data_IF_483734259983
#
_entry.id   IF_483734259983
#
_cell.length_a   1.000
_cell.length_b   1.000
_cell.length_c   1.000
_cell.angle_alpha   90.00
_cell.angle_beta   90.00
_cell.angle_gamma   90.00
#
_symmetry.space_group_name_H-M   'P 1'
#
loop_
_entity.id
_entity.type
_entity.pdbx_description
1 polymer ?
#
# COMPACT_ATOMS: atom_id res chain seq x y z
N UNK A 1 29.69 -37.37 31.09
CA UNK A 1 29.22 -37.27 29.64
C UNK A 1 30.04 -37.60 28.52
N UNK A 2 30.77 -38.13 27.96
CA UNK A 2 31.24 -38.65 27.20
C UNK A 2 31.80 -37.80 26.13
N UNK A 3 33.12 -37.98 25.81
CA UNK A 3 33.80 -36.92 24.70
C UNK A 3 32.96 -37.45 23.13
N UNK A 4 32.45 -38.45 23.09
CA UNK A 4 31.37 -38.75 22.18
C UNK A 4 30.03 -38.23 22.42
N UNK A 5 29.46 -38.18 23.28
CA UNK A 5 28.22 -37.73 23.20
C UNK A 5 28.49 -35.93 23.26
N UNK A 6 29.40 -35.54 23.43
CA UNK A 6 29.43 -34.10 23.56
C UNK A 6 30.10 -33.58 21.94
N UNK A 7 30.26 -34.58 21.14
CA UNK A 7 30.96 -34.26 19.97
C UNK A 7 29.42 -34.26 18.98
N UNK A 8 28.72 -35.45 19.57
CA UNK A 8 27.13 -35.96 18.51
C UNK A 8 26.28 -34.39 19.27
N UNK A 9 26.48 -33.90 20.57
CA UNK A 9 25.35 -32.69 20.90
C UNK A 9 25.99 -31.57 19.90
N UNK A 10 27.28 -31.30 19.84
CA UNK A 10 27.71 -30.13 18.97
C UNK A 10 27.62 -29.76 17.77
N UNK A 11 27.52 -31.02 17.16
CA UNK A 11 27.61 -31.33 15.41
C UNK A 11 25.66 -31.06 15.57
N UNK A 12 24.86 -31.39 16.09
CA UNK A 12 23.01 -31.63 16.17
C UNK A 12 23.09 -29.87 16.30
N UNK A 13 23.56 -29.22 17.40
CA UNK A 13 23.34 -27.50 16.95
C UNK A 13 24.05 -27.12 15.83
N UNK A 14 25.10 -27.55 15.31
CA UNK A 14 25.65 -26.95 14.03
C UNK A 14 24.48 -26.71 13.35
N UNK A 15 24.29 -28.19 12.81
CA UNK A 15 23.08 -28.41 11.89
C UNK A 15 21.81 -27.67 12.27
N UNK A 16 21.74 -27.66 13.53
CA UNK A 16 19.97 -26.65 13.68
C UNK A 16 20.62 -25.24 13.23
N UNK A 17 21.62 -24.67 13.63
CA UNK A 17 22.21 -23.58 13.50
C UNK A 17 22.17 -23.00 11.92
N UNK A 18 22.83 -24.14 11.18
CA UNK A 18 23.11 -23.81 10.03
C UNK A 18 21.61 -23.91 9.01
N UNK A 19 20.65 -25.33 9.62
CA UNK A 19 19.32 -24.94 8.90
C UNK A 19 18.63 -24.03 9.38
N UNK A 20 18.65 -23.10 10.66
CA UNK A 20 18.22 -21.60 10.84
C UNK A 20 18.84 -20.46 9.87
N UNK A 21 19.95 -20.65 9.66
CA UNK A 21 20.59 -19.84 8.61
C UNK A 21 20.17 -19.96 7.26
N UNK A 22 20.09 -20.99 6.88
CA UNK A 22 19.32 -21.13 5.57
C UNK A 22 17.93 -21.04 5.79
N UNK A 23 17.01 -21.23 7.13
CA UNK A 23 15.90 -20.85 6.66
C UNK A 23 15.51 -19.34 6.66
N UNK A 24 16.43 -18.44 7.14
CA UNK A 24 16.45 -17.08 7.57
C UNK A 24 16.81 -16.17 6.06
N UNK A 25 17.83 -17.40 5.66
CA UNK A 25 18.89 -16.35 4.22
C UNK A 25 18.11 -16.83 2.74
N UNK A 26 17.34 -18.47 3.08
CA UNK A 26 16.49 -18.54 1.91
C UNK A 26 15.55 -17.56 1.52
N UNK A 27 15.65 -16.75 0.05
CA UNK A 27 14.71 -15.46 -0.33
C UNK A 27 13.04 -16.14 -0.17
N UNK A 28 12.54 -16.87 0.60
CA UNK A 28 11.38 -17.21 0.73
C UNK A 28 10.78 -16.53 1.60
N UNK A 29 11.23 -14.93 1.83
CA UNK A 29 10.52 -14.17 2.25
C UNK A 29 10.02 -13.75 0.37
N UNK A 30 9.25 -14.26 0.35
CA UNK A 30 8.01 -13.81 -0.11
C UNK A 30 7.91 -12.56 1.16
N UNK A 31 7.89 -11.67 0.39
CA UNK A 31 7.29 -10.03 1.41
C UNK A 31 6.06 -10.39 1.15
N UNK A 32 5.51 -10.20 2.04
CA UNK A 32 4.01 -9.71 2.28
C UNK A 32 3.80 -8.66 1.31
N UNK A 33 3.62 -9.00 0.02
CA UNK A 33 3.28 -7.74 -1.34
C UNK A 33 1.55 -8.17 -1.29
N UNK A 34 0.56 -7.29 -0.24
CA UNK A 34 -0.55 -6.92 -0.60
C UNK A 34 -0.87 -5.79 -1.87
N UNK A 35 -1.09 -6.18 -2.80
CA UNK A 35 -1.62 -4.78 -4.09
C UNK A 35 -3.23 -4.93 -4.15
N UNK A 36 -3.98 -4.20 -4.20
CA UNK A 36 -5.25 -3.80 -4.66
C UNK A 36 -5.66 -2.66 -5.69
N UNK A 37 -6.06 -3.04 -6.52
CA UNK A 37 -6.32 -1.76 -7.81
C UNK A 37 -7.45 -1.85 -7.72
N UNK A 38 -8.11 -0.88 -7.85
CA UNK A 38 -10.08 -0.30 -8.22
C UNK A 38 -9.62 1.18 -9.15
N UNK A 39 -10.45 0.23 -10.13
CA UNK A 39 -10.49 0.86 -11.70
C UNK A 39 -11.95 2.00 -11.18
N UNK A 40 -11.50 3.35 -11.26
CA UNK A 40 -12.71 4.58 -11.69
C UNK A 40 -13.26 4.34 -12.53
N UNK A 41 -14.55 4.74 -13.17
CA UNK A 41 -15.01 4.49 -14.12
C UNK A 41 -14.18 5.33 -15.79
N UNK A 42 -14.62 4.70 -16.33
CA UNK A 42 -13.93 5.22 -17.65
C UNK A 42 -14.87 6.14 -18.13
N UNK A 43 -14.02 7.12 -18.84
CA UNK A 43 -14.45 8.00 -19.75
C UNK A 43 -14.05 8.55 -21.36
N UNK A 44 -14.97 8.40 -22.13
CA UNK A 44 -14.63 8.02 -23.52
C UNK A 44 -13.47 9.28 -23.92
N UNK A 45 -11.95 8.74 -24.34
CA UNK A 45 -11.24 10.06 -25.11
C UNK A 45 -10.24 10.34 -23.84
N UNK A 46 -10.16 9.54 -22.72
CA UNK A 46 -9.79 9.93 -21.02
C UNK A 46 -8.36 8.24 -20.80
N UNK A 47 -7.35 8.40 -20.68
CA UNK A 47 -6.93 7.10 -19.66
C UNK A 47 -7.58 6.88 -19.12
N UNK A 48 -7.73 5.19 -18.66
CA UNK A 48 -7.91 4.95 -17.44
C UNK A 48 -7.38 5.10 -15.88
N UNK A 49 -8.34 5.36 -14.71
CA UNK A 49 -7.72 6.08 -14.00
C UNK A 49 -8.00 4.57 -13.07
N UNK A 50 -6.77 5.01 -11.87
CA UNK A 50 -6.97 3.54 -11.07
C UNK A 50 -5.98 4.41 -10.17
N UNK A 51 -7.12 3.94 -8.78
CA UNK A 51 -6.38 3.88 -6.92
C UNK A 51 -5.38 2.68 -6.89
N UNK A 52 -4.43 2.78 -6.78
CA UNK A 52 -3.62 1.34 -6.38
C UNK A 52 -3.05 1.51 -4.90
N UNK A 53 -2.78 0.60 -4.45
CA UNK A 53 -2.70 -0.03 -2.59
C UNK A 53 -1.72 -0.85 -2.92
N UNK A 54 -0.50 -0.50 -1.98
CA UNK A 54 0.47 -1.94 -2.26
C UNK A 54 1.35 -1.93 -0.31
N UNK A 55 1.10 -2.78 -0.15
CA UNK A 55 1.56 -3.02 1.29
C UNK A 55 2.12 -3.84 1.12
N UNK A 56 3.88 -3.73 1.75
CA UNK A 56 4.59 -5.02 1.90
C UNK A 56 5.91 -4.47 3.29
N UNK A 57 6.69 -5.50 4.04
CA UNK A 57 7.29 -6.05 4.81
C UNK A 57 6.65 -7.00 5.42
N UNK A 58 7.44 -7.38 6.56
CA UNK A 58 7.38 -8.38 6.96
C UNK A 58 5.85 -8.63 7.84
N UNK A 59 5.85 -7.28 8.52
CA UNK A 59 4.63 -6.38 9.60
C UNK A 59 3.63 -5.91 8.74
N UNK A 60 3.81 -5.89 7.39
CA UNK A 60 2.76 -4.70 6.19
C UNK A 60 2.86 -3.25 6.92
N UNK A 61 4.16 -3.29 7.37
CA UNK A 61 4.61 -1.55 7.94
C UNK A 61 4.98 -0.62 6.77
N UNK A 62 5.10 -1.11 5.52
CA UNK A 62 5.23 -0.19 4.55
C UNK A 62 4.16 -0.23 3.58
N UNK A 63 3.52 0.96 3.03
CA UNK A 63 2.48 1.25 2.64
C UNK A 63 2.51 2.40 1.34
N UNK A 64 1.86 1.96 0.33
CA UNK A 64 2.24 3.00 -0.44
C UNK A 64 0.53 3.65 -1.32
N UNK A 65 -0.30 4.31 -1.48
CA UNK A 65 -1.52 3.94 -2.33
C UNK A 65 -0.90 5.43 -3.48
N UNK A 66 -1.24 4.62 -4.81
CA UNK A 66 -1.19 5.84 -5.87
C UNK A 66 -2.55 5.86 -6.80
N UNK A 67 -2.58 7.05 -7.39
CA UNK A 67 -3.40 7.29 -8.24
C UNK A 67 -2.80 7.81 -9.64
N UNK A 68 -3.12 6.53 -10.87
CA UNK A 68 -1.89 6.66 -11.39
C UNK A 68 -3.05 6.80 -13.11
N UNK A 69 -2.85 6.58 -14.31
CA UNK A 69 -3.21 5.96 -15.62
C UNK A 69 -2.98 4.59 -15.85
N UNK A 70 -1.91 3.73 -15.27
CA UNK A 70 -1.64 2.29 -15.14
C UNK A 70 -2.12 1.44 -14.18
N UNK A 71 -2.68 0.58 -14.96
CA UNK A 71 -3.53 -0.38 -13.71
C UNK A 71 -2.48 -1.92 -13.72
N UNK A 72 -1.33 -1.75 -13.49
CA UNK A 72 0.04 -2.77 -13.23
C UNK A 72 0.01 -2.90 -12.08
N UNK A 73 -0.22 -4.39 -11.03
CA UNK A 73 0.01 -4.68 -9.86
C UNK A 73 1.62 -4.27 -9.20
N UNK A 74 2.94 -4.51 -10.32
CA UNK A 74 3.39 -4.63 -10.16
C UNK A 74 4.43 -3.28 -10.42
N UNK A 75 3.71 -2.08 -9.77
CA UNK A 75 4.08 -0.77 -10.39
C UNK A 75 4.92 0.00 -9.34
N UNK A 76 5.60 0.45 -9.79
CA UNK A 76 6.36 2.04 -9.39
C UNK A 76 6.27 3.13 -9.32
N UNK A 77 6.02 3.83 -8.35
CA UNK A 77 4.74 5.01 -8.71
C UNK A 77 6.09 5.96 -9.05
N UNK A 78 5.71 6.73 -9.89
CA UNK A 78 6.63 7.80 -10.64
C UNK A 78 6.07 9.28 -10.02
N UNK A 79 6.88 10.27 -9.91
CA UNK A 79 6.22 11.65 -9.41
C UNK A 79 5.84 12.25 -10.33
N UNK A 80 6.01 12.12 -11.25
CA UNK A 80 5.79 12.71 -12.80
C UNK A 80 4.31 12.77 -13.28
N UNK A 81 3.98 11.54 -13.10
CA UNK A 81 3.01 10.91 -13.53
C UNK A 81 1.63 10.30 -12.42
N UNK A 82 2.38 10.32 -11.53
CA UNK A 82 1.14 9.92 -10.31
C UNK A 82 0.90 10.71 -9.50
N UNK A 83 -0.10 10.22 -8.75
CA UNK A 83 -0.18 11.06 -7.12
C UNK A 83 0.08 10.14 -6.38
N UNK A 84 1.04 10.56 -5.45
CA UNK A 84 2.09 9.19 -4.28
C UNK A 84 1.32 9.72 -3.14
N UNK A 85 0.60 8.45 -2.47
CA UNK A 85 0.59 9.30 -0.71
C UNK A 85 1.17 7.70 0.12
N UNK A 86 2.47 8.56 0.71
CA UNK A 86 3.26 7.30 1.65
C UNK A 86 3.03 7.49 3.03
N UNK A 87 2.96 6.40 3.49
CA UNK A 87 2.16 6.38 4.99
C UNK A 87 1.35 5.19 5.34
N UNK A 88 1.42 4.81 6.53
CA UNK A 88 0.31 3.76 7.19
C UNK A 88 -1.00 4.31 7.44
N UNK A 89 -1.13 5.12 7.14
CA UNK A 89 -2.73 6.38 6.92
C UNK A 89 -3.30 5.65 6.47
N UNK A 90 -4.66 5.46 6.42
CA UNK A 90 -5.90 5.13 5.74
C UNK A 90 -6.64 6.42 4.66
N UNK A 91 -6.64 6.07 3.87
CA UNK A 91 -6.92 7.04 2.10
C UNK A 91 -8.60 6.79 2.34
N UNK A 92 -8.67 7.93 1.93
CA UNK A 92 -10.66 7.50 1.51
C UNK A 92 -10.79 8.65 0.14
N UNK A 93 -11.63 8.09 -0.30
CA UNK A 93 -12.22 8.68 -1.41
C UNK A 93 -13.59 8.84 -2.06
N UNK A 94 -14.33 9.42 -2.86
CA UNK A 94 -15.31 10.07 -3.32
C UNK A 94 -15.25 10.49 -5.01
N UNK A 95 -16.01 9.71 -5.55
CA UNK A 95 -16.34 10.31 -6.76
C UNK A 95 -17.81 11.27 -6.45
N UNK A 96 -17.66 12.21 -7.18
CA UNK A 96 -19.16 13.10 -7.49
C UNK A 96 -18.78 13.71 -8.69
N UNK A 97 -19.52 13.56 -9.69
CA UNK A 97 -19.58 13.83 -10.80
C UNK A 97 -18.25 13.73 -11.69
N UNK A 98 -17.74 15.04 -12.03
CA UNK A 98 -15.94 15.01 -12.48
C UNK A 98 -15.28 15.43 -11.51
N UNK A 99 -15.41 15.51 -10.16
CA UNK A 99 -14.35 15.58 -9.52
C UNK A 99 -14.37 14.49 -8.61
N UNK A 100 -13.10 13.73 -8.67
CA UNK A 100 -12.39 12.84 -7.73
C UNK A 100 -12.05 13.50 -6.09
N UNK A 101 -12.76 13.47 -5.19
CA UNK A 101 -12.04 13.51 -3.79
C UNK A 101 -11.68 12.49 -3.15
N UNK A 102 -10.17 12.83 -2.78
CA UNK A 102 -9.35 12.48 -1.87
C UNK A 102 -9.10 12.86 -0.80
N UNK A 103 -9.20 12.32 0.52
CA UNK A 103 -9.53 12.68 2.18
C UNK A 103 -8.09 11.60 2.41
N UNK A 104 -6.73 12.92 2.59
CA UNK A 104 -5.55 12.53 3.02
C UNK A 104 -5.34 13.06 4.25
N UNK A 105 -4.49 12.43 5.25
CA UNK A 105 -4.06 13.35 6.34
C UNK A 105 -2.36 14.08 5.65
N UNK A 106 -1.89 13.81 4.60
CA UNK A 106 -1.12 14.60 4.09
C UNK A 106 -1.13 14.31 1.88
N UNK A 107 -1.00 15.69 1.59
CA UNK A 107 -1.46 15.85 0.29
C UNK A 107 -0.33 15.33 -0.28
N UNK A 108 -0.73 14.85 -1.65
CA UNK A 108 0.33 14.68 -2.82
C UNK A 108 0.85 15.52 -3.62
N UNK A 109 2.04 16.10 -3.87
CA UNK A 109 2.07 17.36 -5.28
C UNK A 109 1.69 16.58 -6.22
N UNK A 110 1.11 17.85 -6.98
CA UNK A 110 0.37 17.78 -8.45
C UNK A 110 1.20 16.89 -9.62
N UNK A 111 0.97 15.91 -10.42
CA UNK A 111 2.08 15.47 -11.05
C UNK A 111 1.52 15.78 -12.49
N UNK A 112 2.86 16.88 -13.03
CA UNK A 112 2.60 17.33 -13.84
C UNK A 112 1.92 16.58 -15.40
N UNK A 113 2.35 15.47 -15.58
CA UNK A 113 1.95 14.47 -16.67
C UNK A 113 0.56 13.52 -16.58
N UNK A 114 0.51 13.80 -15.62
CA UNK A 114 -1.07 12.89 -15.21
C UNK A 114 -2.57 13.57 -16.13
N UNK A 115 -2.95 12.69 -16.54
CA UNK A 115 -4.10 12.87 -17.37
C UNK A 115 -5.60 12.17 -16.92
N UNK A 116 -6.45 12.97 -16.82
CA UNK A 116 -7.53 12.10 -16.40
C UNK A 116 -9.04 12.68 -16.75
N UNK A 117 -10.17 12.14 -16.95
CA UNK A 117 -11.51 12.97 -16.91
C UNK A 117 -11.95 13.45 -15.93
N UNK A 118 -10.81 13.19 -14.73
CA UNK A 118 -11.35 13.80 -12.92
C UNK A 118 -10.91 14.67 -12.56
N UNK A 119 -11.46 16.20 -12.15
CA UNK A 119 -10.71 16.82 -11.26
C UNK A 119 -10.25 15.88 -10.18
N UNK A 120 -9.04 16.08 -10.05
CA UNK A 120 -8.54 15.54 -7.95
C UNK A 120 -8.57 16.66 -7.46
N UNK A 121 -9.57 16.70 -6.03
CA UNK A 121 -9.25 17.36 -5.32
C UNK A 121 -8.90 16.77 -3.39
N UNK A 122 -7.69 17.32 -3.31
CA UNK A 122 -7.06 16.35 -1.56
C UNK A 122 -7.58 17.32 -1.08
N UNK A 123 -8.45 16.96 0.00
CA UNK A 123 -8.90 17.30 0.95
C UNK A 123 -7.72 16.58 2.05
N UNK A 124 -7.37 17.75 2.57
CA UNK A 124 -6.29 17.33 3.84
C UNK A 124 -7.18 17.28 5.14
N UNK A 125 -7.15 16.10 5.81
CA UNK A 125 -7.37 16.02 7.03
C UNK A 125 -6.60 16.32 8.20
N UNK A 126 -6.90 16.77 9.24
CA UNK A 126 -6.35 16.35 10.69
C UNK A 126 -6.37 14.96 11.35
N UNK A 127 -5.36 14.44 12.38
CA UNK A 127 -5.70 13.32 12.90
C UNK A 127 -7.26 13.22 13.29
N UNK A 128 -7.71 14.41 14.36
CA UNK A 128 -9.15 13.98 14.59
C UNK A 128 -9.76 13.73 13.46
N UNK A 129 -9.92 14.52 12.57
CA UNK A 129 -11.54 14.29 11.46
C UNK A 129 -10.93 12.79 10.76
N UNK A 130 -9.81 12.46 10.91
CA UNK A 130 -9.24 11.27 10.28
C UNK A 130 -9.86 9.98 10.95
N UNK A 131 -9.63 10.35 12.16
CA UNK A 131 -10.11 9.13 13.19
C UNK A 131 -11.47 9.25 13.53
N UNK A 132 -12.06 10.18 13.37
CA UNK A 132 -13.67 10.43 13.34
C UNK A 132 -14.47 9.47 12.13
N UNK A 133 -13.49 9.52 10.94
CA UNK A 133 -13.82 8.20 9.64
C UNK A 133 -13.85 7.61 10.00
N UNK A 134 -12.55 7.17 10.62
CA UNK A 134 -12.64 5.48 10.71
C UNK A 134 -13.16 4.71 11.58
N UNK A 135 -13.63 5.83 13.06
CA UNK A 135 -14.41 5.46 14.52
C UNK A 135 -16.02 4.61 13.61
N UNK A 136 -16.07 3.86 13.78
CA UNK A 136 -17.75 3.60 13.52
C UNK A 136 -17.79 2.96 11.92
N UNK A 137 -16.94 3.14 11.24
CA UNK A 137 -16.89 2.95 9.84
C UNK A 137 -17.77 4.46 9.16
N UNK A 138 -17.44 5.37 10.33
CA UNK A 138 -18.63 6.70 9.95
C UNK A 138 -18.10 7.34 8.49
N UNK A 139 -16.89 7.08 7.58
CA UNK A 139 -16.85 7.12 6.36
C UNK A 139 -17.80 6.52 5.08
N UNK A 140 -18.21 5.33 5.69
CA UNK A 140 -19.30 4.48 5.12
C UNK A 140 -20.40 5.72 5.40
N UNK A 141 -20.97 5.97 6.35
CA UNK A 141 -22.17 7.14 6.15
C UNK A 141 -21.92 8.42 5.56
N UNK A 142 -21.13 9.19 5.28
CA UNK A 142 -20.77 10.29 4.69
C UNK A 142 -20.40 9.56 2.99
N UNK A 143 -20.74 8.35 2.63
CA UNK A 143 -20.43 8.42 1.21
C UNK A 143 -19.24 7.91 0.49
N UNK A 144 -17.78 7.65 1.74
CA UNK A 144 -16.82 7.79 0.89
C UNK A 144 -16.62 6.25 0.92
N UNK A 145 -15.62 5.95 0.15
CA UNK A 145 -15.18 4.49 -0.18
C UNK A 145 -13.40 4.52 0.49
N UNK A 146 -12.81 3.22 0.68
CA UNK A 146 -11.64 3.39 1.68
C UNK A 146 -10.84 2.68 0.48
N UNK A 147 -9.74 3.28 0.57
CA UNK A 147 -8.42 2.54 -0.76
C UNK A 147 -8.20 1.57 0.61
N UNK A 148 -8.58 0.02 0.39
CA UNK A 148 -8.46 -1.32 0.81
C UNK A 148 -7.21 -1.81 -0.89
#
# INVERSE_FOLDING_TARGET
MGKREFFFVSVFIVVILTALIIYFNSDNKSDYVDTTIAELPSKAGYPPVFIKRKVWGLTGDKQIVVISNVGNEDFKPQKSNDYIYEGLFEIFYKLQHDTLFIYTLVSSPVPNKFSSPYKIVQVELDNPELMDLIEYDNYKKKGLKKVE
#
